data_IF_410891057887
#
_entry.id   IF_410891057887
#
_cell.length_a   1.000
_cell.length_b   1.000
_cell.length_c   1.000
_cell.angle_alpha   90.00
_cell.angle_beta   90.00
_cell.angle_gamma   90.00
#
_symmetry.space_group_name_H-M   'P 1'
#
loop_
_entity.id
_entity.type
_entity.pdbx_description
1 polymer ?
#
# COMPACT_ATOMS: atom_id res chain seq x y z
N UNK A 1 -1.90 -17.30 1.80
CA UNK A 1 -2.57 -17.66 -0.35
C UNK A 1 -1.62 -16.49 -0.53
N UNK A 2 -1.51 -16.83 -1.64
CA UNK A 2 -0.77 -15.85 -2.48
C UNK A 2 -2.48 -15.20 -3.26
N UNK A 3 -2.89 -14.59 -2.76
CA UNK A 3 -4.11 -13.15 -3.35
C UNK A 3 -3.32 -11.60 -3.85
N UNK A 4 -3.87 -11.50 -4.50
CA UNK A 4 -3.60 -10.62 -5.10
C UNK A 4 -3.83 -8.95 -4.15
N UNK A 5 -3.20 -8.22 -3.74
CA UNK A 5 -2.94 -7.18 -2.94
C UNK A 5 -5.06 -6.76 -3.60
N UNK A 6 -4.71 -6.43 -4.20
CA UNK A 6 -6.10 -5.64 -5.08
C UNK A 6 -7.37 -6.39 -4.13
N UNK A 7 -7.20 -7.98 -4.46
CA UNK A 7 -8.41 -8.32 -4.13
C UNK A 7 -8.71 -8.79 -3.00
N UNK A 8 -7.20 -8.48 -2.07
CA UNK A 8 -7.33 -8.87 -0.29
C UNK A 8 -8.00 -7.33 0.04
N UNK A 9 -7.67 -6.20 -0.41
CA UNK A 9 -8.14 -4.65 -0.23
C UNK A 9 -9.78 -4.86 -0.71
N UNK A 10 -10.37 -5.43 -1.93
CA UNK A 10 -11.73 -5.39 -1.83
C UNK A 10 -12.48 -6.61 -1.01
N UNK A 11 -11.78 -7.54 -0.98
CA UNK A 11 -12.68 -8.37 0.15
C UNK A 11 -12.68 -7.75 1.59
N UNK A 12 -12.11 -6.97 1.87
CA UNK A 12 -11.46 -6.04 3.30
C UNK A 12 -12.88 -4.98 2.61
N UNK A 13 -12.73 -4.60 2.10
CA UNK A 13 -14.20 -3.47 1.95
C UNK A 13 -15.57 -3.64 1.95
N UNK A 14 -15.50 -4.85 1.39
CA UNK A 14 -16.77 -6.07 1.23
C UNK A 14 -17.41 -6.40 2.64
N UNK A 15 -16.39 -7.27 3.58
CA UNK A 15 -16.50 -6.82 5.16
C UNK A 15 -17.00 -6.05 5.57
N UNK A 16 -16.43 -4.33 5.00
CA UNK A 16 -16.84 -3.62 5.97
C UNK A 16 -18.02 -2.74 5.36
N UNK A 17 -18.88 -3.37 4.39
CA UNK A 17 -19.73 -3.16 3.73
C UNK A 17 -19.66 -1.32 3.14
N UNK A 18 -18.14 -1.33 2.36
CA UNK A 18 -18.19 -0.07 1.52
C UNK A 18 -18.84 -0.51 0.23
N UNK A 19 -19.86 0.97 0.12
CA UNK A 19 -20.64 0.72 -0.93
C UNK A 19 -20.58 1.16 -2.70
N UNK A 20 -19.41 2.00 -2.46
CA UNK A 20 -18.61 2.73 -3.39
C UNK A 20 -18.06 2.02 -4.49
N UNK A 21 -17.31 2.08 -5.64
CA UNK A 21 -16.29 1.52 -6.47
C UNK A 21 -15.39 0.96 -5.84
N UNK A 22 -15.17 -0.38 -5.61
CA UNK A 22 -13.93 -0.98 -4.76
C UNK A 22 -12.63 -0.95 -5.86
N UNK A 23 -13.00 -1.32 -7.05
CA UNK A 23 -11.98 -1.51 -7.71
C UNK A 23 -11.09 -0.38 -7.98
N UNK A 24 -11.28 1.09 -7.94
CA UNK A 24 -11.27 2.33 -8.25
C UNK A 24 -10.70 2.34 -6.58
N UNK A 25 -11.49 2.27 -5.56
CA UNK A 25 -10.82 2.82 -4.23
C UNK A 25 -8.94 1.60 -4.08
N UNK A 26 -9.62 0.45 -4.36
CA UNK A 26 -8.42 -0.07 -4.32
C UNK A 26 -7.25 -0.08 -5.28
N UNK A 27 -7.59 0.35 -6.52
CA UNK A 27 -6.28 0.56 -7.44
C UNK A 27 -5.64 2.36 -6.76
N UNK A 28 -6.67 3.21 -6.23
CA UNK A 28 -6.11 4.31 -5.64
C UNK A 28 -5.49 3.94 -4.12
N UNK A 29 -5.41 3.08 -3.31
CA UNK A 29 -4.56 2.61 -2.51
C UNK A 29 -3.47 2.22 -2.48
N UNK A 30 -3.29 1.22 -3.81
CA UNK A 30 -1.93 0.61 -4.15
C UNK A 30 -1.18 1.51 -4.79
N UNK A 31 -2.08 2.90 -5.52
CA UNK A 31 -1.07 3.67 -6.13
C UNK A 31 -0.32 4.70 -4.83
N UNK A 32 -1.01 4.89 -3.62
CA UNK A 32 -0.75 5.62 -2.75
C UNK A 32 0.57 5.17 -2.00
N UNK A 33 0.06 3.50 -1.90
CA UNK A 33 0.91 2.44 -0.91
C UNK A 33 2.17 2.75 -1.78
N UNK A 34 2.51 2.66 -2.99
CA UNK A 34 3.41 2.58 -4.25
C UNK A 34 3.77 4.00 -4.13
N UNK A 35 3.71 5.11 -4.11
CA UNK A 35 4.47 6.49 -3.91
C UNK A 35 4.85 6.99 -2.64
N UNK A 36 4.22 5.89 -1.25
CA UNK A 36 4.88 6.56 -0.07
C UNK A 36 5.79 5.43 0.00
N UNK A 37 5.96 4.37 -0.50
CA UNK A 37 7.64 3.65 -0.74
C UNK A 37 8.49 4.00 -1.63
N UNK A 38 8.09 4.72 -2.66
CA UNK A 38 9.30 5.80 -3.82
C UNK A 38 9.99 7.02 -3.09
N UNK A 39 8.83 7.63 -1.86
CA UNK A 39 9.58 8.53 -1.11
C UNK A 39 9.94 8.42 -0.28
N UNK A 40 9.72 7.22 0.66
CA UNK A 40 10.90 6.21 1.93
C UNK A 40 12.15 6.18 1.37
N UNK A 41 12.36 5.47 -0.34
CA UNK A 41 12.60 4.81 -0.63
C UNK A 41 13.71 6.24 -1.04
N UNK A 42 13.29 7.29 -1.64
CA UNK A 42 14.20 8.10 -2.25
C UNK A 42 14.78 9.17 -0.86
N UNK A 43 13.97 8.99 0.23
CA UNK A 43 14.68 9.65 1.64
C UNK A 43 16.41 8.95 2.35
N UNK A 44 16.68 7.56 1.83
CA UNK A 44 17.34 6.37 2.22
C UNK A 44 18.76 6.77 0.83
N UNK A 45 18.63 7.92 -0.25
CA UNK A 45 19.42 7.76 -0.51
C UNK A 45 20.30 9.25 0.00
N UNK A 46 21.65 9.15 -0.53
CA UNK A 46 22.31 10.60 -0.64
C UNK A 46 21.70 11.73 -1.65
N UNK A 47 21.75 12.99 -0.78
CA UNK A 47 21.52 14.16 -1.74
C UNK A 47 21.36 14.06 -3.15
N UNK A 48 23.07 13.57 -3.50
CA UNK A 48 23.44 13.38 -5.48
C UNK A 48 22.33 12.91 -5.91
N UNK A 49 22.15 11.45 -5.50
CA UNK A 49 21.66 10.34 -6.06
C UNK A 49 20.66 10.38 -5.88
N UNK A 50 19.37 11.44 -5.38
CA UNK A 50 18.24 11.21 -4.81
C UNK A 50 17.59 12.71 -6.04
N UNK A 51 18.52 13.70 -6.30
CA UNK A 51 18.26 14.96 -7.52
C UNK A 51 18.55 14.17 -8.93
N UNK A 52 19.74 13.09 -8.94
CA UNK A 52 19.39 12.35 -9.90
C UNK A 52 18.35 11.18 -10.39
N UNK A 53 17.82 10.93 -9.48
CA UNK A 53 16.69 9.74 -9.48
C UNK A 53 15.86 10.88 -9.68
N UNK A 54 15.23 11.93 -9.20
CA UNK A 54 14.08 12.71 -9.41
C UNK A 54 13.87 13.75 -11.13
N UNK A 55 15.09 13.42 -11.09
CA UNK A 55 15.61 14.57 -12.41
C UNK A 55 14.81 12.79 -13.56
N UNK A 56 15.62 11.66 -13.35
CA UNK A 56 14.97 10.69 -14.35
C UNK A 56 13.13 10.33 -14.12
N UNK A 57 12.78 10.42 -13.15
CA UNK A 57 11.52 9.71 -12.71
C UNK A 57 10.33 11.53 -13.06
N UNK A 58 10.82 12.24 -13.23
CA UNK A 58 10.37 13.36 -13.70
C UNK A 58 10.18 13.24 -15.00
N UNK A 59 10.65 12.32 -15.71
CA UNK A 59 10.65 12.46 -17.02
C UNK A 59 9.62 11.37 -17.51
N UNK A 60 9.21 9.98 -16.30
CA UNK A 60 8.42 8.98 -16.87
C UNK A 60 7.05 9.42 -16.69
N UNK A 61 6.00 9.05 -17.28
CA UNK A 61 4.49 9.43 -17.30
C UNK A 61 4.23 8.02 -16.98
N UNK A 62 4.75 6.79 -16.58
CA UNK A 62 3.79 5.49 -16.02
C UNK A 62 5.03 4.73 -15.31
N UNK A 63 4.33 4.35 -14.30
CA UNK A 63 4.16 3.59 -12.96
C UNK A 63 5.53 2.42 -12.84
N UNK A 64 5.29 1.71 -14.25
CA UNK A 64 5.98 0.73 -14.32
C UNK A 64 7.46 1.30 -14.80
N UNK A 65 7.88 2.19 -15.43
CA UNK A 65 8.76 3.00 -16.08
C UNK A 65 9.47 3.26 -14.54
N UNK A 66 9.00 4.46 -13.85
CA UNK A 66 9.53 4.65 -12.34
C UNK A 66 10.30 3.47 -11.99
N UNK A 67 9.17 2.82 -11.79
CA UNK A 67 9.68 1.45 -11.05
C UNK A 67 11.04 0.58 -11.44
N UNK A 68 11.02 0.55 -12.65
CA UNK A 68 12.72 0.21 -13.30
C UNK A 68 13.55 1.34 -13.08
N UNK A 69 13.33 2.38 -13.06
CA UNK A 69 14.56 3.40 -12.65
C UNK A 69 14.66 3.37 -11.44
N UNK A 70 13.79 3.06 -10.37
CA UNK A 70 14.08 3.44 -9.22
C UNK A 70 15.20 1.83 -8.76
N UNK A 71 14.70 0.66 -9.44
CA UNK A 71 15.93 -0.33 -9.22
C UNK A 71 17.29 -0.70 -9.47
N UNK A 72 17.49 0.77 -9.95
CA UNK A 72 18.90 1.08 -10.86
C UNK A 72 19.58 1.73 -9.54
N UNK A 73 19.07 2.27 -8.51
CA UNK A 73 19.10 3.03 -7.35
C UNK A 73 19.37 2.56 -6.05
N UNK A 74 18.63 1.51 -5.90
CA UNK A 74 18.37 1.38 -4.81
C UNK A 74 18.20 -0.29 -4.76
N UNK A 75 18.01 -1.30 -3.85
CA UNK A 75 18.12 -2.58 -4.16
C UNK A 75 16.77 -3.02 -4.02
N UNK A 76 16.22 -4.38 -4.63
CA UNK A 76 14.21 -4.16 -4.86
C UNK A 76 14.19 -4.30 -3.25
N UNK A 77 14.94 -5.10 -2.56
CA UNK A 77 14.84 -5.30 -0.77
C UNK A 77 14.08 -4.17 0.18
N UNK A 78 15.14 -2.81 -0.59
CA UNK A 78 14.63 -1.76 0.39
C UNK A 78 13.23 -1.13 -0.19
N UNK A 79 13.27 -1.03 -1.73
CA UNK A 79 11.93 -0.45 -1.96
C UNK A 79 10.85 -1.48 -1.44
N UNK A 80 11.02 -3.00 -1.38
CA UNK A 80 9.84 -3.63 -1.06
C UNK A 80 9.70 -3.62 0.75
N UNK A 81 10.58 -3.29 1.35
CA UNK A 81 10.38 -2.73 3.07
C UNK A 81 9.85 -1.39 3.39
N UNK A 82 10.11 -0.99 2.50
CA UNK A 82 9.39 0.60 2.03
C UNK A 82 7.44 0.46 1.70
N UNK A 83 7.24 -0.28 0.88
CA UNK A 83 6.31 -0.94 0.45
C UNK A 83 6.05 -1.76 1.43
N UNK A 84 5.54 -1.84 2.16
CA UNK A 84 5.21 -2.95 3.27
C UNK A 84 5.02 -1.97 4.37
N UNK A 85 5.63 -1.08 4.52
CA UNK A 85 5.58 -0.41 5.64
C UNK A 85 4.66 0.81 5.45
N UNK A 86 4.77 0.95 3.97
CA UNK A 86 3.76 1.68 3.36
C UNK A 86 2.20 1.16 4.03
N UNK A 87 2.17 0.29 3.45
CA UNK A 87 0.52 -0.84 3.25
C UNK A 87 0.21 -1.12 4.45
N UNK A 88 1.32 -1.03 5.12
CA UNK A 88 1.07 -1.45 6.83
C UNK A 88 0.39 -0.40 7.99
N UNK A 89 0.71 1.21 7.28
CA UNK A 89 0.55 2.25 7.72
C UNK A 89 -0.82 2.30 7.67
N UNK A 90 -1.01 2.87 5.95
CA UNK A 90 -1.65 3.40 5.00
C UNK A 90 -3.21 2.71 5.57
N UNK A 91 -3.29 1.11 5.43
CA UNK A 91 -4.48 0.37 6.05
C UNK A 91 -4.57 0.41 7.74
N UNK A 92 -3.54 0.69 8.34
CA UNK A 92 -4.32 0.87 9.97
C UNK A 92 -4.54 2.15 9.96
N UNK A 93 -4.22 3.01 9.34
CA UNK A 93 -5.19 4.35 9.39
C UNK A 93 -6.04 4.37 9.07
N UNK A 94 -6.63 3.66 7.60
CA UNK A 94 -8.00 3.64 6.81
C UNK A 94 -8.72 2.63 7.94
N UNK A 95 -8.31 1.62 8.42
CA UNK A 95 -9.17 1.20 9.56
C UNK A 95 -9.11 1.66 11.05
N UNK A 96 -8.60 2.42 11.32
CA UNK A 96 -8.81 3.53 12.74
C UNK A 96 -9.85 4.61 12.14
N UNK A 97 -9.57 4.62 10.93
CA UNK A 97 -10.72 6.11 10.68
C UNK A 97 -12.20 5.88 10.03
N UNK A 98 -12.54 4.29 9.81
CA UNK A 98 -13.86 3.95 9.08
C UNK A 98 -14.25 2.93 10.45
N UNK A 99 -13.69 2.72 11.41
CA UNK A 99 -14.20 1.97 12.70
C UNK A 99 -15.09 2.83 13.71
N UNK A 100 -14.87 4.34 14.07
CA UNK A 100 -15.90 4.42 14.36
C UNK A 100 -17.41 4.52 13.74
N UNK A 101 -17.76 4.40 12.44
CA UNK A 101 -18.72 4.30 11.58
C UNK A 101 -19.09 3.05 11.02
N UNK A 102 -18.51 1.85 11.21
CA UNK A 102 -19.15 0.67 11.10
C UNK A 102 -20.02 0.36 12.23
N UNK A 103 -21.26 -0.37 11.85
CA UNK A 103 -22.08 -1.22 12.66
C UNK A 103 -21.43 -2.42 13.59
N UNK A 104 -22.10 -2.44 14.70
CA UNK A 104 -21.72 -3.53 15.57
C UNK A 104 -21.73 -4.75 14.70
N UNK A 105 -22.25 -5.69 14.23
CA UNK A 105 -22.20 -6.31 13.13
C UNK A 105 -21.05 -6.28 12.06
N UNK A 106 -20.72 -5.36 11.16
CA UNK A 106 -19.78 -4.89 10.49
C UNK A 106 -18.36 -4.94 11.45
N UNK A 107 -18.15 -4.34 12.80
CA UNK A 107 -17.29 -4.63 13.59
C UNK A 107 -16.61 -5.89 13.65
N UNK A 108 -17.86 -6.51 14.34
CA UNK A 108 -17.81 -8.23 14.25
C UNK A 108 -16.77 -8.78 12.92
N UNK A 109 -17.77 -8.73 12.25
CA UNK A 109 -17.20 -9.30 10.79
C UNK A 109 -15.69 -8.78 10.32
N UNK A 110 -15.43 -7.34 10.76
CA UNK A 110 -14.11 -6.54 10.26
C UNK A 110 -13.53 -7.41 11.07
N UNK A 111 -13.16 -7.58 12.80
CA UNK A 111 -12.35 -8.16 13.35
C UNK A 111 -12.02 -9.68 12.92
N UNK A 112 -13.20 -10.71 12.78
CA UNK A 112 -12.99 -12.02 12.12
C UNK A 112 -11.99 -12.36 11.13
N UNK A 113 -12.55 -10.89 10.14
CA UNK A 113 -11.22 -11.29 9.06
C UNK A 113 -10.06 -10.77 9.04
N UNK A 114 -9.34 -9.47 9.86
CA UNK A 114 -8.43 -8.91 10.46
C UNK A 114 -8.05 -10.58 10.79
N UNK A 115 -8.28 -11.38 11.78
CA UNK A 115 -8.07 -12.35 12.63
C UNK A 115 -7.44 -13.71 11.46
N UNK A 116 -8.07 -14.09 10.76
CA UNK A 116 -8.00 -15.10 9.42
C UNK A 116 -6.90 -14.66 8.62
N UNK A 117 -6.64 -13.10 8.31
CA UNK A 117 -5.86 -12.44 7.23
C UNK A 117 -4.45 -12.20 7.94
N UNK A 118 -4.68 -11.94 9.33
CA UNK A 118 -3.04 -11.95 10.21
C UNK A 118 -3.18 -13.51 10.93
N UNK A 119 -2.04 -13.93 10.12
CA UNK A 119 -1.06 -14.84 10.97
C UNK A 119 -0.05 -15.47 10.67
N UNK A 120 1.45 -15.36 10.68
CA UNK A 120 1.48 -16.69 11.75
C UNK A 120 1.96 -16.49 13.50
N UNK A 121 1.37 -17.67 13.95
CA UNK A 121 1.60 -17.58 15.28
C UNK A 121 2.92 -18.04 16.09
N UNK A 122 3.52 -17.16 16.40
CA UNK A 122 4.79 -17.92 16.97
C UNK A 122 4.20 -19.19 17.64
#
# INVERSE_FOLDING_TARGET
MNKNPKDTIKEFLTVCGYEDDKDLFADDLLATCHQKALIGTLKQLPTEKRKELEQKISTQTNEDQILDVVKDYVQPEVYRQNLQNATEIIFADYVLTILPSLKSEQKTAVQKYLNNVSLPPT
#
